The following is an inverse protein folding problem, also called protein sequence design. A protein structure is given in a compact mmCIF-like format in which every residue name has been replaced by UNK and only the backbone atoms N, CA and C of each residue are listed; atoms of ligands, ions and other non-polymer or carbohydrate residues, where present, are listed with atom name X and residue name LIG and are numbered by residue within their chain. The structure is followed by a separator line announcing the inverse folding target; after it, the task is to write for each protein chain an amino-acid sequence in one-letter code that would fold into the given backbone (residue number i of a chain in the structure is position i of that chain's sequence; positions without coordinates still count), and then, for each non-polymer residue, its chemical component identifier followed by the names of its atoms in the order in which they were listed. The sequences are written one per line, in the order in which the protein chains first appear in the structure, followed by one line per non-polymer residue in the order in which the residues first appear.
data_IF_344237886870
#
_entry.id   IF_344237886870
#
_cell.length_a   1.000
_cell.length_b   1.000
_cell.length_c   1.000
_cell.angle_alpha   90.00
_cell.angle_beta   90.00
_cell.angle_gamma   90.00
#
_symmetry.space_group_name_H-M   'P 1'
#
loop_
_entity.id
_entity.type
_entity.pdbx_description
1 polymer ?
#
# COMPACT_ATOMS: atom_id res chain seq x y z
N UNK A 1 5.68 -53.28 -25.58
CA UNK A 1 5.35 -52.66 -27.16
C UNK A 1 6.27 -50.74 -26.86
N UNK A 2 7.02 -50.77 -27.30
CA UNK A 2 7.95 -49.35 -27.27
C UNK A 2 7.27 -48.27 -28.27
N UNK A 3 6.88 -47.24 -27.79
CA UNK A 3 6.55 -45.78 -28.73
C UNK A 3 7.80 -45.37 -29.59
N UNK A 4 7.73 -45.28 -30.92
CA UNK A 4 8.49 -44.78 -31.68
C UNK A 4 7.80 -43.46 -31.65
N UNK A 5 8.75 -42.60 -31.07
CA UNK A 5 8.75 -40.92 -31.42
C UNK A 5 9.06 -40.72 -32.55
N UNK A 6 8.05 -39.69 -33.27
CA UNK A 6 7.80 -39.50 -34.88
C UNK A 6 9.31 -38.42 -34.94
N UNK A 7 9.66 -38.26 -35.95
CA UNK A 7 11.24 -37.77 -36.17
C UNK A 7 10.89 -35.76 -36.61
N UNK A 8 9.91 -35.94 -36.05
CA UNK A 8 9.14 -34.20 -35.86
C UNK A 8 8.57 -33.85 -34.61
N UNK A 9 8.29 -34.55 -33.86
CA UNK A 9 8.50 -33.91 -32.37
C UNK A 9 9.97 -33.83 -32.00
N UNK A 10 11.19 -34.45 -32.35
CA UNK A 10 12.50 -34.31 -32.03
C UNK A 10 12.96 -33.45 -32.43
N UNK A 11 12.91 -33.24 -33.62
CA UNK A 11 13.47 -31.60 -34.30
C UNK A 11 13.01 -30.48 -33.52
N UNK A 12 11.38 -30.34 -33.11
CA UNK A 12 11.05 -29.28 -32.37
C UNK A 12 11.64 -29.16 -30.98
N UNK A 13 11.83 -29.98 -30.49
CA UNK A 13 12.71 -30.09 -28.78
C UNK A 13 14.04 -29.80 -29.30
N UNK A 14 14.75 -30.07 -30.22
CA UNK A 14 15.82 -29.62 -30.31
C UNK A 14 16.43 -27.88 -31.00
N UNK A 15 15.42 -27.27 -31.59
CA UNK A 15 15.29 -26.40 -31.82
C UNK A 15 14.28 -25.46 -30.63
N UNK A 16 13.94 -25.92 -29.90
CA UNK A 16 13.46 -24.98 -28.41
C UNK A 16 14.60 -25.08 -28.12
N UNK A 17 15.50 -25.76 -27.84
CA UNK A 17 16.65 -26.48 -27.04
C UNK A 17 18.01 -25.43 -27.02
N UNK A 18 17.64 -25.03 -28.90
CA UNK A 18 18.89 -24.10 -29.16
C UNK A 18 18.63 -22.32 -29.15
N UNK A 19 17.22 -22.17 -29.39
CA UNK A 19 16.35 -21.05 -29.10
C UNK A 19 16.90 -20.33 -27.90
N UNK A 20 16.78 -21.52 -26.35
CA UNK A 20 16.80 -21.18 -25.06
C UNK A 20 18.09 -21.00 -24.82
N UNK A 21 19.24 -21.18 -25.20
CA UNK A 21 20.52 -21.48 -24.97
C UNK A 21 20.86 -19.91 -25.78
N UNK A 22 20.55 -19.44 -27.07
CA UNK A 22 20.80 -18.46 -27.65
C UNK A 22 20.54 -17.29 -26.68
N UNK A 23 19.10 -17.55 -26.06
CA UNK A 23 18.69 -15.87 -25.38
C UNK A 23 19.03 -15.68 -23.78
N UNK A 24 19.71 -17.24 -23.50
CA UNK A 24 20.57 -17.34 -22.27
C UNK A 24 21.71 -16.89 -22.75
N UNK A 25 22.88 -16.60 -23.56
CA UNK A 25 23.83 -15.82 -23.97
C UNK A 25 23.69 -14.40 -24.41
N UNK A 26 22.78 -13.81 -24.87
CA UNK A 26 22.71 -12.66 -25.07
C UNK A 26 22.19 -11.97 -23.88
N UNK A 27 21.54 -12.37 -23.12
CA UNK A 27 21.52 -11.85 -21.75
C UNK A 27 22.78 -11.80 -20.57
N UNK A 28 24.06 -12.57 -21.19
CA UNK A 28 25.24 -12.53 -20.76
C UNK A 28 26.32 -11.68 -21.01
N UNK A 29 25.68 -11.68 -22.63
CA UNK A 29 26.70 -10.07 -23.06
C UNK A 29 26.59 -8.41 -22.36
N UNK A 30 25.30 -9.03 -22.41
CA UNK A 30 24.21 -7.42 -21.66
C UNK A 30 24.64 -7.05 -20.39
N UNK A 31 24.70 -8.39 -19.50
CA UNK A 31 25.07 -8.04 -18.15
C UNK A 31 26.90 -7.90 -17.87
N UNK A 32 27.23 -8.49 -18.73
CA UNK A 32 28.97 -7.94 -18.89
C UNK A 32 29.69 -6.45 -19.22
N UNK A 33 28.82 -6.15 -20.39
CA UNK A 33 28.57 -4.74 -21.16
C UNK A 33 28.91 -3.34 -20.14
N UNK A 34 28.09 -4.05 -18.74
CA UNK A 34 27.94 -2.32 -18.20
C UNK A 34 28.67 -2.15 -16.47
N UNK A 35 29.86 -3.02 -16.66
CA UNK A 35 30.55 -2.78 -15.03
C UNK A 35 31.44 -1.94 -15.32
N UNK A 36 31.91 -1.15 -16.03
CA UNK A 36 32.48 -0.20 -16.00
C UNK A 36 32.53 1.57 -16.47
N UNK A 37 31.69 2.18 -15.97
CA UNK A 37 30.95 3.23 -16.05
C UNK A 37 30.67 3.82 -14.65
N UNK A 38 31.64 4.56 -13.89
CA UNK A 38 31.67 5.10 -12.84
C UNK A 38 30.94 6.31 -13.25
N UNK A 39 29.97 6.60 -13.14
CA UNK A 39 28.86 7.78 -12.98
C UNK A 39 28.86 8.08 -11.71
N UNK A 40 29.52 9.64 -11.71
CA UNK A 40 29.50 10.46 -10.11
C UNK A 40 27.95 10.15 -10.01
N UNK A 41 27.11 10.66 -8.49
CA UNK A 41 25.96 11.14 -8.67
C UNK A 41 25.55 12.51 -8.68
N UNK A 42 24.65 12.16 -10.15
CA UNK A 42 24.14 13.30 -10.86
C UNK A 42 23.00 13.83 -8.99
N UNK A 43 22.61 14.69 -8.20
CA UNK A 43 21.44 14.95 -7.61
C UNK A 43 20.66 15.72 -8.88
N UNK A 44 20.30 15.20 -9.98
CA UNK A 44 18.86 15.60 -10.28
C UNK A 44 17.55 15.47 -10.23
N UNK A 45 17.23 16.17 -9.09
CA UNK A 45 16.19 16.83 -8.33
C UNK A 45 15.27 15.99 -9.50
N UNK A 46 14.57 15.16 -9.27
CA UNK A 46 12.98 14.84 -10.38
C UNK A 46 12.17 15.85 -10.24
N UNK A 47 12.73 17.26 -10.11
CA UNK A 47 11.76 18.38 -10.49
C UNK A 47 10.43 17.95 -11.67
N UNK A 48 9.43 17.99 -10.80
CA UNK A 48 8.42 18.04 -12.44
C UNK A 48 8.28 16.80 -13.08
N UNK A 49 7.59 16.00 -12.85
CA UNK A 49 6.58 14.85 -13.55
C UNK A 49 4.86 15.34 -13.08
N UNK A 50 4.63 15.94 -11.95
CA UNK A 50 3.53 16.15 -11.43
C UNK A 50 2.38 17.53 -12.87
N UNK A 51 2.19 16.43 -12.94
CA UNK A 51 1.48 17.35 -14.48
C UNK A 51 0.65 18.94 -14.00
N UNK A 52 0.41 19.76 -15.00
CA UNK A 52 -0.14 21.11 -14.59
C UNK A 52 -1.29 21.34 -14.03
N UNK A 53 -1.99 20.66 -13.06
CA UNK A 53 -3.27 20.15 -12.96
C UNK A 53 -3.44 19.71 -11.43
N UNK A 54 -2.54 19.93 -10.21
CA UNK A 54 -2.21 19.63 -8.77
C UNK A 54 -3.11 20.99 -8.37
N UNK A 55 -4.56 20.43 -7.74
CA UNK A 55 -4.91 21.61 -6.95
C UNK A 55 -4.43 22.80 -6.10
N UNK A 56 -4.09 23.75 -5.95
CA UNK A 56 -3.37 24.29 -5.39
C UNK A 56 -3.59 24.48 -3.78
N UNK A 57 -4.11 24.02 -3.20
CA UNK A 57 -4.34 23.56 -1.78
C UNK A 57 -4.55 22.26 -1.30
N UNK A 58 -4.39 21.64 -0.62
CA UNK A 58 -4.28 20.57 -0.01
C UNK A 58 -5.24 20.45 1.02
N UNK A 59 -5.49 19.24 2.05
CA UNK A 59 -6.03 19.73 3.67
C UNK A 59 -4.91 18.60 4.28
N UNK A 60 -4.89 18.91 5.32
CA UNK A 60 -4.08 17.50 6.28
C UNK A 60 -5.40 17.72 7.45
N UNK A 61 -5.71 16.50 7.79
CA UNK A 61 -6.25 15.88 9.17
C UNK A 61 -5.30 15.84 9.90
N UNK A 62 -5.48 16.85 11.43
CA UNK A 62 -5.06 15.62 12.60
C UNK A 62 -4.69 13.88 12.42
N UNK A 63 -3.55 13.59 13.25
CA UNK A 63 -4.16 12.19 13.35
C UNK A 63 -5.27 11.83 14.58
N UNK A 64 -6.06 10.63 14.33
CA UNK A 64 -6.68 10.10 15.11
C UNK A 64 -6.67 8.76 15.39
N UNK A 65 -7.39 8.52 16.41
CA UNK A 65 -7.66 7.01 17.18
C UNK A 65 -9.09 6.99 17.32
N UNK A 66 -9.82 6.38 16.47
CA UNK A 66 -10.89 5.25 16.53
C UNK A 66 -10.78 4.45 16.45
N UNK A 67 -12.21 3.77 16.22
CA UNK A 67 -12.85 2.36 16.22
C UNK A 67 -12.86 1.99 14.35
N UNK A 68 -13.02 0.87 13.92
CA UNK A 68 -12.58 0.35 12.83
C UNK A 68 -13.46 1.07 12.05
N UNK A 69 -15.12 1.09 12.17
CA UNK A 69 -16.27 1.65 11.22
C UNK A 69 -16.33 3.32 11.05
N UNK A 70 -15.47 3.81 12.68
CA UNK A 70 -15.53 5.20 12.23
C UNK A 70 -14.20 5.40 11.15
N UNK A 71 -13.18 4.69 11.04
CA UNK A 71 -11.72 4.85 10.76
C UNK A 71 -12.27 4.81 8.55
N UNK A 72 -13.21 3.18 8.45
CA UNK A 72 -13.46 3.15 7.25
C UNK A 72 -14.43 4.10 6.30
N UNK A 73 -15.55 4.47 7.94
CA UNK A 73 -16.51 5.32 6.92
C UNK A 73 -15.86 7.06 6.62
N UNK A 74 -14.69 7.83 7.57
CA UNK A 74 -13.92 8.54 7.26
C UNK A 74 -13.38 8.68 6.44
N UNK A 75 -12.66 7.32 5.38
CA UNK A 75 -12.06 7.35 4.43
C UNK A 75 -13.38 7.75 3.10
N UNK A 76 -14.26 7.03 3.67
CA UNK A 76 -15.31 6.85 2.45
C UNK A 76 -15.85 8.35 1.87
N UNK A 77 -16.08 8.87 3.41
CA UNK A 77 -16.91 10.25 3.61
C UNK A 77 -15.49 11.50 2.39
N UNK A 78 -14.39 10.87 3.00
CA UNK A 78 -13.55 12.24 2.41
C UNK A 78 -13.42 11.74 0.79
N UNK A 79 -13.63 10.52 0.40
CA UNK A 79 -13.76 10.14 -1.00
C UNK A 79 -14.35 10.63 -1.71
N UNK A 80 -15.90 10.75 -1.13
CA UNK A 80 -16.80 11.24 -1.30
C UNK A 80 -16.86 12.92 -1.48
N UNK A 81 -16.33 13.76 -0.90
CA UNK A 81 -16.97 15.25 -0.44
C UNK A 81 -15.47 16.05 -0.02
N UNK A 82 -14.38 15.58 -1.23
CA UNK A 82 -12.97 15.81 -1.03
C UNK A 82 -13.14 16.97 -2.23
N UNK A 83 -13.00 18.46 -1.94
CA UNK A 83 -12.77 19.15 -3.04
C UNK A 83 -11.56 19.17 -3.91
N UNK A 84 -10.52 18.66 -2.94
CA UNK A 84 -9.10 18.82 -3.21
C UNK A 84 -8.26 17.98 -2.18
N UNK A 85 -7.02 17.65 -2.57
CA UNK A 85 -6.23 16.75 -1.85
C UNK A 85 -6.33 16.48 -0.48
N UNK A 86 -6.40 15.93 0.18
CA UNK A 86 -6.40 15.37 1.89
C UNK A 86 -5.56 13.99 2.48
N UNK A 87 -4.81 14.14 2.77
CA UNK A 87 -4.53 13.05 3.64
C UNK A 87 -4.71 12.98 5.54
N UNK A 88 -5.04 12.02 5.82
CA UNK A 88 -4.90 11.68 7.07
C UNK A 88 -3.80 10.75 7.48
N UNK A 89 -3.37 10.70 8.67
CA UNK A 89 -3.21 9.41 9.42
C UNK A 89 -4.01 8.90 10.59
N UNK A 90 -3.96 7.43 11.06
CA UNK A 90 -5.04 7.43 12.25
C UNK A 90 -4.20 5.93 12.61
N UNK A 91 -4.54 5.85 14.20
CA UNK A 91 -4.59 4.43 14.73
C UNK A 91 -5.63 4.30 15.45
N UNK A 92 -5.60 2.56 15.34
CA UNK A 92 -7.33 1.87 15.59
C UNK A 92 -6.95 1.70 17.08
N UNK A 93 -8.11 1.67 17.24
CA UNK A 93 -8.99 1.59 18.85
C UNK A 93 -9.03 0.18 19.03
N UNK A 94 -7.83 -0.92 19.75
CA UNK A 94 -7.66 -1.97 19.78
C UNK A 94 -7.30 -2.61 18.54
N UNK A 95 -7.31 -4.09 18.28
CA UNK A 95 -6.85 -4.67 17.03
C UNK A 95 -8.14 -4.78 16.08
N UNK A 96 -7.51 -4.27 14.77
CA UNK A 96 -8.51 -4.90 13.64
C UNK A 96 -8.34 -5.47 12.57
N UNK A 97 -9.19 -5.96 12.12
CA UNK A 97 -9.15 -7.02 10.42
C UNK A 97 -9.86 -6.67 9.79
N UNK A 98 -9.32 -5.61 8.77
CA UNK A 98 -10.28 -5.19 8.03
C UNK A 98 -10.11 -5.77 6.50
N UNK A 99 -11.25 -6.26 6.37
CA UNK A 99 -11.60 -6.92 4.84
C UNK A 99 -11.31 -6.05 3.73
N UNK A 100 -10.98 -6.94 2.60
CA UNK A 100 -11.46 -6.27 1.20
C UNK A 100 -12.98 -5.81 1.15
N UNK A 101 -12.99 -4.97 -0.12
CA UNK A 101 -14.65 -4.67 -0.23
C UNK A 101 -15.51 -6.01 -1.19
N UNK A 102 -14.38 -6.91 -1.70
CA UNK A 102 -15.04 -7.67 -2.57
C UNK A 102 -14.41 -9.23 -1.78
N UNK A 103 -13.94 -9.38 -1.01
CA UNK A 103 -13.48 -10.08 -0.16
C UNK A 103 -14.82 -11.00 0.51
N UNK A 104 -15.43 -12.13 -0.22
CA UNK A 104 -16.62 -12.64 0.18
C UNK A 104 -16.28 -13.46 1.24
N UNK A 105 -15.15 -14.23 1.35
CA UNK A 105 -14.96 -15.57 2.59
C UNK A 105 -13.75 -15.31 2.77
N UNK A 106 -13.63 -15.71 3.87
CA UNK A 106 -12.36 -15.81 4.87
C UNK A 106 -12.37 -17.01 5.87
N UNK A 107 -11.33 -17.39 6.94
CA UNK A 107 -11.38 -18.34 7.54
C UNK A 107 -12.11 -18.14 8.57
N UNK A 108 -12.87 -18.97 8.76
CA UNK A 108 -13.78 -19.25 9.97
C UNK A 108 -13.49 -18.76 11.30
N UNK A 109 -11.92 -19.13 11.47
CA UNK A 109 -11.37 -18.75 13.06
C UNK A 109 -11.61 -17.04 13.08
N UNK A 110 -11.40 -16.51 12.41
CA UNK A 110 -11.81 -15.01 12.20
C UNK A 110 -12.31 -14.69 13.15
N UNK A 111 -13.63 -15.29 12.81
CA UNK A 111 -14.82 -14.47 13.32
C UNK A 111 -15.23 -15.22 14.78
N UNK A 112 -14.12 -16.53 15.10
CA UNK A 112 -14.27 -17.23 16.26
C UNK A 112 -13.27 -15.64 17.51
N UNK A 113 -11.92 -15.41 16.51
CA UNK A 113 -11.09 -14.34 17.48
C UNK A 113 -11.81 -13.25 18.01
N UNK A 114 -12.99 -12.48 16.88
CA UNK A 114 -13.72 -11.75 17.05
C UNK A 114 -14.91 -12.07 18.08
N UNK A 115 -15.50 -12.78 18.37
CA UNK A 115 -16.30 -13.19 19.28
C UNK A 115 -15.60 -13.50 20.34
N UNK A 116 -14.39 -14.11 20.65
CA UNK A 116 -13.48 -13.92 21.70
C UNK A 116 -12.85 -12.70 22.54
N UNK A 117 -13.29 -11.57 21.46
CA UNK A 117 -12.62 -10.05 21.96
C UNK A 117 -11.26 -10.06 21.56
N UNK A 118 -10.60 -10.91 20.69
CA UNK A 118 -9.39 -10.61 20.28
C UNK A 118 -9.02 -9.84 19.41
N UNK A 119 -10.14 -9.71 18.45
CA UNK A 119 -9.48 -8.33 17.06
C UNK A 119 -11.12 -8.20 16.85
N UNK A 120 -11.45 -7.33 16.05
CA UNK A 120 -12.81 -6.74 15.34
C UNK A 120 -12.63 -6.64 13.93
N UNK A 121 -13.51 -7.24 13.68
CA UNK A 121 -14.01 -6.99 11.88
C UNK A 121 -14.28 -6.04 11.56
N UNK A 122 -13.90 -5.32 10.37
CA UNK A 122 -14.74 -3.87 9.66
C UNK A 122 -14.46 -4.46 8.04
N UNK A 123 -15.22 -3.62 7.07
CA UNK A 123 -14.63 -3.98 5.53
C UNK A 123 -14.48 -2.64 5.51
N UNK A 124 -13.19 -2.36 4.33
CA UNK A 124 -12.67 -1.07 3.37
C UNK A 124 -13.56 -0.95 2.79
N UNK A 125 -13.33 0.34 2.24
CA UNK A 125 -14.31 0.91 1.01
C UNK A 125 -12.96 -0.16 -0.50
N UNK A 126 -11.80 -0.27 -0.20
CA UNK A 126 -10.63 -0.45 -1.37
C UNK A 126 -10.99 -2.07 -1.29
N UNK A 127 -10.13 -2.61 -2.54
CA UNK A 127 -10.41 -4.27 -2.99
C UNK A 127 -8.85 -4.50 -1.92
N UNK A 128 -8.78 -5.83 -1.98
CA UNK A 128 -7.76 -6.59 -1.46
C UNK A 128 -8.10 -7.63 -0.52
N UNK A 129 -6.99 -7.75 0.02
CA UNK A 129 -7.29 -9.18 0.91
C UNK A 129 -7.36 -8.95 2.24
N UNK A 130 -7.50 -9.29 3.39
CA UNK A 130 -6.93 -8.99 4.96
C UNK A 130 -6.35 -7.88 5.44
N UNK A 131 -6.18 -7.22 6.34
CA UNK A 131 -5.23 -6.51 6.87
C UNK A 131 -5.61 -6.03 8.72
N UNK A 132 -4.53 -6.98 9.28
CA UNK A 132 -4.56 -6.95 10.69
C UNK A 132 -4.02 -5.29 11.31
N UNK A 133 -4.77 -4.67 11.44
CA UNK A 133 -4.48 -3.10 12.15
C UNK A 133 -4.04 -3.49 13.60
N UNK A 134 -2.54 -3.69 13.86
CA UNK A 134 -2.58 -4.05 15.15
C UNK A 134 -1.17 -3.48 15.18
N UNK A 135 -0.43 -2.41 16.02
CA UNK A 135 0.90 -2.32 15.77
C UNK A 135 1.64 -1.21 15.10
N UNK A 136 0.82 -0.56 13.99
CA UNK A 136 1.06 0.05 12.77
C UNK A 136 0.62 1.60 12.97
N UNK A 137 0.77 2.26 11.92
CA UNK A 137 0.41 3.64 11.50
C UNK A 137 -0.89 3.41 9.81
N UNK A 138 -1.40 3.92 9.86
CA UNK A 138 -2.58 3.41 8.59
C UNK A 138 -2.92 5.17 8.17
N UNK A 139 -2.54 5.47 6.95
CA UNK A 139 -2.59 6.73 5.80
C UNK A 139 -3.94 6.56 4.80
N UNK A 140 -4.36 7.53 5.16
CA UNK A 140 -5.25 7.71 4.05
C UNK A 140 -5.09 9.15 2.44
N UNK A 141 -5.00 8.91 1.66
CA UNK A 141 -4.78 10.20 0.75
C UNK A 141 -5.95 9.94 -0.44
N UNK A 142 -6.67 11.32 -0.41
CA UNK A 142 -7.14 11.64 -1.33
C UNK A 142 -6.95 12.35 -2.53
N UNK A 143 -6.69 12.05 -3.21
CA UNK A 143 -6.15 12.90 -5.12
C UNK A 143 -7.29 12.93 -6.03
N UNK A 144 -8.27 14.22 -5.97
CA UNK A 144 -9.12 14.32 -6.80
C UNK A 144 -8.20 14.35 -8.65
N UNK A 145 -8.61 13.96 -9.34
CA UNK A 145 -7.83 13.77 -10.39
C UNK A 145 -6.55 13.40 -10.76
N UNK A 146 -6.36 11.91 -10.13
CA UNK A 146 -5.30 11.53 -9.73
C UNK A 146 -5.04 10.98 -11.18
N UNK A 147 -3.98 10.08 -11.83
CA UNK A 147 -3.89 10.10 -13.42
C UNK A 147 -4.45 8.84 -13.71
N UNK A 148 -4.90 8.56 -14.85
CA UNK A 148 -6.12 7.15 -14.88
C UNK A 148 -5.44 5.97 -15.01
N UNK A 149 -3.58 5.79 -15.09
CA UNK A 149 -3.19 4.99 -15.22
C UNK A 149 -2.35 4.20 -13.98
N UNK A 150 -3.37 3.21 -13.17
CA UNK A 150 -3.22 3.27 -12.03
C UNK A 150 -2.02 2.89 -11.74
N UNK A 151 -0.80 1.92 -12.48
CA UNK A 151 0.63 1.80 -11.86
C UNK A 151 1.00 3.67 -11.66
N UNK A 152 1.15 4.45 -12.38
CA UNK A 152 1.28 5.73 -12.46
C UNK A 152 0.76 6.49 -10.97
N UNK A 153 -0.07 6.13 -10.90
CA UNK A 153 -1.71 6.45 -9.90
C UNK A 153 -0.50 6.02 -8.47
N UNK A 154 -0.40 4.55 -8.35
CA UNK A 154 0.49 4.00 -7.08
C UNK A 154 2.35 5.08 -7.14
N UNK A 155 2.84 4.97 -8.12
CA UNK A 155 3.94 5.64 -7.97
C UNK A 155 4.14 6.37 -7.57
N UNK A 156 3.35 7.63 -8.16
CA UNK A 156 3.31 8.94 -7.68
C UNK A 156 2.95 8.94 -5.98
N UNK A 157 1.66 8.13 -5.95
CA UNK A 157 0.71 8.78 -4.56
C UNK A 157 2.31 7.81 -3.29
N UNK A 158 3.28 6.62 -3.39
CA UNK A 158 3.81 6.50 -3.19
C UNK A 158 4.90 6.72 -2.67
N UNK A 159 5.29 8.07 -3.54
CA UNK A 159 6.81 8.51 -3.50
C UNK A 159 7.58 9.71 -2.24
N UNK A 160 6.69 10.05 -1.67
CA UNK A 160 6.60 10.66 -0.63
C UNK A 160 6.78 9.91 0.54
N UNK A 161 6.32 8.77 0.81
CA UNK A 161 6.46 8.09 1.81
C UNK A 161 8.51 7.40 1.61
N UNK A 162 8.52 6.72 -0.01
CA UNK A 162 9.99 6.44 0.44
C UNK A 162 11.03 7.42 0.52
N UNK A 163 10.40 8.81 0.29
CA UNK A 163 11.49 9.73 0.88
C UNK A 163 11.81 9.87 2.10
N UNK A 164 10.08 9.82 2.57
CA UNK A 164 10.50 10.13 3.87
C UNK A 164 10.98 8.55 4.88
N UNK A 165 10.77 7.61 4.32
CA UNK A 165 11.16 6.37 5.38
C UNK A 165 13.31 6.72 4.44
N UNK A 166 13.37 6.95 3.10
CA UNK A 166 14.85 7.26 3.17
C UNK A 166 15.45 7.79 4.13
N UNK A 167 14.77 9.05 4.56
CA UNK A 167 15.33 10.04 5.66
C UNK A 167 15.61 9.77 6.94
N UNK A 168 14.32 8.72 7.46
CA UNK A 168 14.52 7.81 9.09
C UNK A 168 15.51 7.00 8.63
N UNK A 169 16.43 6.55 7.55
CA UNK A 169 17.52 5.46 7.53
C UNK A 169 16.48 4.40 6.85
N UNK A 170 15.60 4.30 6.68
CA UNK A 170 14.88 2.79 6.64
C UNK A 170 14.38 2.80 4.74
N UNK A 171 15.42 2.57 3.99
CA UNK A 171 15.16 2.61 2.77
C UNK A 171 14.34 1.86 1.86
N UNK A 172 13.14 2.29 1.12
CA UNK A 172 11.94 2.02 0.80
C UNK A 172 12.04 1.40 -0.79
N UNK A 173 11.39 0.62 -1.37
CA UNK A 173 11.67 0.68 -2.62
C UNK A 173 10.22 -0.11 -3.02
N UNK A 174 9.69 -0.42 -4.55
CA UNK A 174 8.17 -1.05 -4.68
C UNK A 174 8.60 -2.44 -4.73
N UNK A 175 7.62 -3.49 -4.23
CA UNK A 175 7.65 -4.76 -4.52
C UNK A 175 7.80 -5.00 -5.68
N UNK A 176 8.20 -6.19 -6.15
CA UNK A 176 8.21 -7.17 -7.98
C UNK A 176 7.68 -8.23 -8.45
N UNK A 177 6.74 -8.56 -6.79
CA UNK A 177 5.83 -9.77 -7.09
C UNK A 177 4.24 -9.85 -7.30
N UNK A 178 4.22 -10.94 -8.66
CA UNK A 178 2.78 -10.89 -8.79
C UNK A 178 1.76 -11.33 -7.79
N UNK A 179 1.00 -10.48 -6.98
CA UNK A 179 -0.09 -11.01 -5.65
C UNK A 179 -0.71 -12.32 -6.10
N UNK A 180 -0.32 -12.91 -5.24
CA UNK A 180 -0.62 -14.49 -5.26
C UNK A 180 -2.13 -14.62 -4.78
N UNK A 181 -3.13 -15.39 -5.97
CA UNK A 181 -4.34 -15.29 -5.57
C UNK A 181 -5.31 -16.26 -4.54
N UNK A 182 -4.00 -17.06 -3.76
CA UNK A 182 -4.57 -17.87 -2.82
C UNK A 182 -4.58 -17.64 -1.68
N UNK A 183 -3.31 -15.98 -1.41
CA UNK A 183 -3.47 -15.87 -0.06
C UNK A 183 -4.02 -15.10 0.89
N UNK A 184 -4.38 -15.32 1.88
CA UNK A 184 -5.48 -14.54 3.01
C UNK A 184 -4.91 -13.35 3.40
N UNK A 185 -4.08 -13.51 3.34
CA UNK A 185 -3.22 -11.76 4.16
C UNK A 185 -2.69 -11.28 2.95
N UNK A 186 -2.58 -9.88 3.02
CA UNK A 186 -2.48 -9.20 2.24
C UNK A 186 -0.47 -8.84 2.38
N UNK A 187 -0.21 -9.08 3.30
CA UNK A 187 1.44 -9.09 3.86
C UNK A 187 2.04 -9.86 3.42
N UNK A 188 1.67 -11.34 3.01
CA UNK A 188 2.03 -12.80 2.70
C UNK A 188 2.61 -12.46 1.43
N UNK A 189 2.86 -11.32 0.78
CA UNK A 189 3.50 -11.52 -1.14
C UNK A 189 3.46 -9.52 -1.12
N UNK A 190 4.86 -9.10 -1.41
CA UNK A 190 4.65 -7.90 -2.14
C UNK A 190 4.49 -7.71 -3.43
N UNK A 191 3.83 -7.01 -4.11
CA UNK A 191 3.38 -6.24 -4.88
C UNK A 191 3.80 -4.96 -5.91
N UNK A 192 3.70 -5.33 -6.95
CA UNK A 192 4.20 -3.71 -7.47
C UNK A 192 3.31 -2.51 -6.59
N UNK A 193 2.35 -2.32 -6.08
CA UNK A 193 1.21 -1.39 -5.03
C UNK A 193 2.02 -1.45 -3.49
N UNK A 194 3.32 -2.21 -3.16
CA UNK A 194 3.47 -2.49 -1.87
C UNK A 194 4.61 -1.73 -1.93
N UNK A 195 5.37 -1.21 -0.74
CA UNK A 195 6.36 -0.97 -0.45
C UNK A 195 7.73 -1.95 0.58
N UNK A 196 8.87 -2.03 0.16
CA UNK A 196 9.37 -3.44 0.86
C UNK A 196 10.96 -2.77 1.46
N UNK A 197 11.11 -3.31 2.46
CA UNK A 197 12.55 -2.56 2.54
C UNK A 197 13.81 -3.46 2.45
N UNK A 198 15.05 -3.22 2.77
CA UNK A 198 15.99 -3.44 1.95
C UNK A 198 16.50 -5.48 2.38
N UNK A 199 15.38 -5.96 3.65
CA UNK A 199 15.59 -7.08 4.40
C UNK A 199 14.38 -7.63 3.21
N UNK A 200 13.48 -7.20 2.46
CA UNK A 200 12.32 -8.07 2.06
C UNK A 200 11.17 -8.00 2.78
N UNK A 201 11.18 -6.45 3.89
CA UNK A 201 9.94 -7.38 4.45
C UNK A 201 9.17 -6.11 3.86
N UNK A 202 8.04 -6.43 3.86
CA UNK A 202 6.66 -5.21 3.62
C UNK A 202 6.16 -4.25 4.69
N UNK A 203 6.97 -3.46 4.31
CA UNK A 203 6.53 -2.44 5.19
C UNK A 203 5.07 -1.08 5.28
N UNK A 204 4.86 -1.11 3.77
CA UNK A 204 3.44 -0.23 3.43
C UNK A 204 2.70 -1.17 2.10
N UNK A 205 2.09 -1.48 3.20
CA UNK A 205 0.81 -2.24 2.33
C UNK A 205 -0.19 -1.45 1.31
N UNK A 206 -0.67 -0.98 0.42
CA UNK A 206 -2.00 0.08 0.04
C UNK A 206 -2.55 -0.50 -0.86
N UNK A 207 -3.99 -0.08 -0.86
CA UNK A 207 -4.74 -0.16 -1.53
C UNK A 207 -5.80 0.50 -2.32
N UNK A 208 -5.96 0.90 -3.49
CA UNK A 208 -6.96 1.75 -4.09
C UNK A 208 -8.44 1.76 -4.51
N UNK A 209 -9.25 3.07 -3.97
CA UNK A 209 -10.43 3.02 -4.52
C UNK A 209 -11.01 4.84 -5.27
N UNK A 210 -11.12 3.85 -6.69
CA UNK A 210 -11.60 5.16 -7.77
C UNK A 210 -12.90 5.51 -7.25
N UNK A 211 -13.69 6.43 -7.50
CA UNK A 211 -15.01 6.94 -7.45
C UNK A 211 -15.33 8.73 -8.17
N UNK A 212 -16.19 8.90 -9.04
CA UNK A 212 -16.24 10.19 -9.66
C UNK A 212 -14.71 10.55 -10.11
N UNK A 213 -14.40 10.15 -10.50
CA UNK A 213 -12.50 10.81 -10.94
C UNK A 213 -11.71 10.89 -9.80
N UNK A 214 -12.08 10.70 -8.64
CA UNK A 214 -11.41 11.11 -7.33
C UNK A 214 -10.89 9.47 -6.79
N UNK A 215 -9.41 9.54 -6.53
CA UNK A 215 -8.67 8.64 -5.95
C UNK A 215 -8.76 8.74 -4.19
N UNK A 216 -9.12 7.79 -3.57
CA UNK A 216 -8.46 7.21 -2.25
C UNK A 216 -7.63 5.84 -2.22
N UNK A 217 -6.14 6.40 -1.77
CA UNK A 217 -5.36 5.46 -1.88
C UNK A 217 -4.63 5.17 -0.23
N UNK A 218 -5.51 4.06 0.32
CA UNK A 218 -5.16 4.31 2.04
C UNK A 218 -3.87 3.05 2.19
N UNK A 219 -3.24 2.84 3.55
CA UNK A 219 -2.63 1.79 3.59
C UNK A 219 -2.03 1.53 5.14
N UNK A 220 -1.92 0.37 5.21
CA UNK A 220 -1.31 0.02 6.16
C UNK A 220 0.77 0.15 6.44
N UNK A 221 0.68 0.79 7.15
CA UNK A 221 2.49 0.84 7.27
C UNK A 221 2.97 0.08 8.94
N UNK A 222 3.28 -0.78 8.17
CA UNK A 222 3.76 -1.87 9.43
C UNK A 222 5.24 -1.33 10.23
N UNK A 223 5.04 -1.25 11.41
CA UNK A 223 5.42 -1.07 12.22
C UNK A 223 6.29 -2.26 13.58
N UNK A 224 5.22 -2.81 14.37
CA UNK A 224 5.79 -3.53 15.82
C UNK A 224 4.30 -4.65 15.30
N UNK A 225 4.16 -5.44 14.65
CA UNK A 225 3.00 -6.47 14.92
C UNK A 225 3.02 -7.18 15.48
N UNK A 226 1.77 -7.33 16.71
CA UNK A 226 1.97 -8.42 17.63
C UNK A 226 2.16 -9.82 17.13
N UNK A 227 3.08 -10.47 17.52
CA UNK A 227 3.74 -11.71 16.95
C UNK A 227 3.02 -12.94 16.97
N UNK A 228 2.25 -13.01 18.74
CA UNK A 228 0.82 -14.06 18.78
C UNK A 228 -0.39 -13.32 17.96
N UNK A 229 -1.15 -12.60 18.27
CA UNK A 229 -1.85 -11.75 17.10
C UNK A 229 -1.66 -12.47 15.92
N UNK A 230 -0.74 -12.04 15.26
CA UNK A 230 -0.39 -12.23 13.91
C UNK A 230 -0.80 -13.91 13.32
N UNK A 231 0.05 -14.45 14.29
CA UNK A 231 -0.35 -16.17 14.22
C UNK A 231 -1.76 -16.40 14.21
N UNK A 232 -2.34 -16.14 15.73
CA UNK A 232 -3.62 -16.72 15.68
C UNK A 232 -4.48 -16.25 14.26
N UNK A 233 -4.11 -14.71 13.63
CA UNK A 233 -4.59 -14.62 13.09
C UNK A 233 -4.48 -15.19 11.24
N UNK A 234 -3.15 -15.19 10.86
CA UNK A 234 -2.81 -16.02 9.75
C UNK A 234 -2.11 -17.35 9.55
N UNK A 235 -2.04 -17.24 10.72
CA UNK A 235 -0.86 -18.57 10.66
C UNK A 235 -0.12 -18.94 10.35
N UNK A 236 0.55 -17.99 10.41
CA UNK A 236 2.10 -17.54 9.92
C UNK A 236 2.77 -16.65 10.48
N UNK A 237 4.35 -16.80 10.59
CA UNK A 237 5.29 -16.18 11.94
C UNK A 237 5.14 -14.45 11.31
N UNK A 238 4.84 -13.51 12.58
CA UNK A 238 4.83 -11.83 11.80
C UNK A 238 6.38 -11.34 11.62
N UNK A 239 6.05 -10.64 10.43
CA UNK A 239 7.03 -9.91 9.69
C UNK A 239 7.82 -9.23 11.09
N UNK A 240 8.89 -9.09 10.80
CA UNK A 240 10.08 -8.30 11.62
C UNK A 240 9.94 -7.11 11.52
N UNK A 241 9.76 -6.32 13.07
CA UNK A 241 9.26 -4.92 12.94
C UNK A 241 10.03 -3.89 12.93
N UNK A 242 10.08 -2.67 12.52
CA UNK A 242 10.59 -1.64 12.33
C UNK A 242 11.52 -1.69 13.01
N UNK A 243 12.90 -0.97 12.73
CA UNK A 243 13.88 -0.85 13.41
C UNK A 243 13.45 0.32 14.56
N UNK A 244 14.16 0.08 16.01
CA UNK A 244 13.92 0.89 16.84
C UNK A 244 13.79 2.09 16.57
N UNK A 245 14.91 2.74 15.78
CA UNK A 245 14.89 4.30 15.74
C UNK A 245 13.77 4.93 14.98
N UNK A 246 13.12 4.33 14.16
CA UNK A 246 11.50 4.59 13.87
C UNK A 246 10.51 5.09 14.69
N UNK A 247 11.01 6.27 15.19
CA UNK A 247 9.96 6.93 16.15
C UNK A 247 8.59 6.95 15.99
N UNK A 248 7.65 5.85 16.55
CA UNK A 248 6.36 5.59 16.29
C UNK A 248 5.49 6.84 16.34
N UNK A 249 6.06 7.32 17.44
CA UNK A 249 4.97 9.00 18.43
C UNK A 249 5.28 10.02 16.92
N UNK A 250 6.31 10.36 16.30
CA UNK A 250 6.37 11.05 15.72
C UNK A 250 6.49 10.85 14.00
N UNK A 251 6.22 9.22 14.00
CA UNK A 251 6.00 9.44 12.27
C UNK A 251 5.12 9.80 11.33
N UNK A 252 4.13 10.00 12.07
CA UNK A 252 2.92 10.52 11.03
C UNK A 252 3.13 11.85 10.72
N UNK A 253 3.99 12.78 11.60
CA UNK A 253 4.88 13.82 11.76
C UNK A 253 5.56 14.25 10.67
N UNK A 254 6.58 13.42 10.71
CA UNK A 254 7.39 13.12 9.32
C UNK A 254 7.18 13.40 7.84
N UNK A 255 6.53 12.30 8.29
CA UNK A 255 5.52 11.30 7.07
C UNK A 255 4.59 12.52 6.53
N UNK A 256 4.05 13.62 7.10
CA UNK A 256 3.26 14.94 6.48
C UNK A 256 4.63 15.85 5.63
N UNK A 257 5.37 15.90 6.73
CA UNK A 257 6.79 16.97 6.16
C UNK A 257 7.15 16.59 4.55
N UNK A 258 7.72 15.08 4.86
CA UNK A 258 7.60 14.45 3.41
C UNK A 258 6.84 14.58 2.10
N UNK A 259 5.41 14.65 2.63
CA UNK A 259 4.45 15.12 1.52
C UNK A 259 3.93 16.34 1.50
N UNK A 260 4.48 17.14 1.91
CA UNK A 260 4.56 18.80 1.56
C UNK A 260 5.52 18.79 0.24
N UNK A 261 6.99 18.33 1.48
CA UNK A 261 7.44 18.71 0.09
C UNK A 261 7.71 18.04 -1.08
N UNK A 262 7.56 16.60 -1.12
CA UNK A 262 7.31 15.75 -2.68
C UNK A 262 5.74 16.28 -3.33
N UNK A 263 4.90 16.79 -2.27
CA UNK A 263 3.88 17.29 -3.36
C UNK A 263 3.72 18.90 -3.93
N UNK A 264 5.26 19.71 -3.53
CA UNK A 264 5.07 20.99 -4.12
C UNK A 264 4.70 21.24 -6.03
N UNK A 265 4.07 22.14 -5.96
CA UNK A 265 3.86 23.29 -5.44
C UNK A 265 2.33 23.32 -4.60
N UNK A 266 1.48 21.91 -4.24
CA UNK A 266 0.29 22.10 -3.33
C UNK A 266 0.49 23.01 -2.09
N UNK A 267 -0.30 23.28 -1.46
CA UNK A 267 -0.30 24.26 -0.52
C UNK A 267 -0.95 23.10 0.44
N UNK A 268 -0.22 22.57 1.70
CA UNK A 268 -1.15 22.16 2.71
C UNK A 268 -1.35 22.92 3.29
N UNK A 269 -2.69 22.69 4.15
CA UNK A 269 -3.15 22.92 5.58
C UNK A 269 -3.49 22.43 6.38
N UNK A 270 -3.30 22.35 7.69
CA UNK A 270 -3.73 21.75 8.59
C UNK A 270 -5.48 22.14 8.98
N UNK A 271 -6.45 21.23 8.63
CA UNK A 271 -7.65 21.46 8.81
C UNK A 271 -8.80 20.35 9.10
N UNK A 272 -8.95 20.51 10.58
CA UNK A 272 -9.64 19.65 11.13
C UNK A 272 -11.21 19.38 10.41
N UNK A 273 -11.59 18.44 11.03
CA UNK A 273 -13.11 18.07 10.21
C UNK A 273 -13.89 19.03 11.16
N UNK A 274 -15.43 19.98 10.46
CA UNK A 274 -16.12 21.40 11.28
C UNK A 274 -16.81 20.13 11.51
N UNK A 275 -17.72 21.01 12.26
CA UNK A 275 -18.52 20.86 13.11
C UNK A 275 -19.79 20.21 12.04
N UNK A 276 -20.22 20.77 10.84
CA UNK A 276 -21.34 20.31 9.92
C UNK A 276 -20.48 19.28 9.54
N UNK A 277 -19.27 18.77 8.78
CA UNK A 277 -18.83 17.68 8.31
C UNK A 277 -18.66 16.50 9.32
N UNK A 278 -18.36 16.51 10.71
CA UNK A 278 -18.57 15.71 11.64
C UNK A 278 -20.42 14.93 11.78
N UNK A 279 -21.00 16.08 11.57
CA UNK A 279 -22.44 15.69 11.73
C UNK A 279 -23.30 14.69 10.40
N UNK A 280 -22.70 15.32 9.28
CA UNK A 280 -22.90 14.31 8.07
C UNK A 280 -22.00 13.01 8.19
N UNK A 281 -20.87 12.98 8.44
CA UNK A 281 -20.30 11.15 8.75
C UNK A 281 -20.56 10.69 9.68
N UNK A 282 -21.50 11.37 10.82
CA UNK A 282 -21.94 10.47 11.76
C UNK A 282 -23.56 10.09 11.51
N UNK A 283 -24.31 10.75 10.36
CA UNK A 283 -25.52 10.43 9.53
C UNK A 283 -25.13 9.39 8.65
N UNK A 284 -24.12 9.32 7.96
CA UNK A 284 -23.53 8.09 7.00
C UNK A 284 -23.49 6.94 7.97
N UNK A 285 -22.46 6.78 8.73
CA UNK A 285 -22.37 6.05 9.89
C UNK A 285 -24.18 5.32 10.60
N UNK A 286 -24.81 6.12 11.08
CA UNK A 286 -26.24 5.92 11.90
C UNK A 286 -26.93 4.93 10.79
N UNK A 287 -26.96 5.50 9.49
CA UNK A 287 -27.75 5.05 8.23
C UNK A 287 -27.69 3.80 7.62
N UNK A 288 -25.98 3.20 7.73
CA UNK A 288 -25.60 1.75 7.70
C UNK A 288 -25.36 2.14 6.64
N UNK A 289 -24.77 2.57 5.54
CA UNK A 289 -24.62 3.08 4.47
C UNK A 289 -23.78 2.03 4.11
N UNK A 290 -23.57 1.23 3.42
CA UNK A 290 -22.41 0.26 3.05
C UNK A 290 -21.27 0.61 2.31
N UNK A 291 -20.36 0.73 2.93
CA UNK A 291 -18.86 1.06 2.53
C UNK A 291 -18.77 0.82 0.91
#
# INVERSE_FOLDING_TARGET
MGRKIEPEQERREDQATADAQQAGQATRQEAQGNQDRHIPPRHHGVRSMLSSSMPATGRLLPTQQADGHTQMALDAWLLKRSNGPALRFYRWEGPWLSLGRHQRQWPEHWNDLARRGRLSLVRRPSGGRAVLHAGGLTYALIWPDAPRRRQEAYRQACQWLIEGFQELGLPLHFGGDPASAEANNCFASATVADLVDGSGVKRVGSAQRWQNGRLLQHGEILLDPPAELWEEVFEEEAPAAAPARINRLELDQHLRQSLIESWSPCRWQMQPLRAEETQDLVGELASGSEL
#
